data_IF_743467950070
#
_entry.id   IF_743467950070
#
_cell.length_a   1.000
_cell.length_b   1.000
_cell.length_c   1.000
_cell.angle_alpha   90.00
_cell.angle_beta   90.00
_cell.angle_gamma   90.00
#
_symmetry.space_group_name_H-M   'P 1'
#
loop_
_entity.id
_entity.type
_entity.pdbx_description
1 polymer ?
#
# COMPACT_ATOMS: atom_id res chain seq x y z
N UNK A 1 6.20 -48.97 -28.06
CA UNK A 1 7.02 -48.28 -27.50
C UNK A 1 6.77 -47.93 -26.25
N UNK A 2 6.74 -48.92 -25.20
CA UNK A 2 8.51 -48.82 -23.95
C UNK A 2 8.62 -46.96 -24.00
N UNK A 3 8.72 -46.46 -22.76
CA UNK A 3 9.12 -46.64 -21.50
C UNK A 3 8.61 -45.44 -20.59
N UNK A 4 8.12 -45.03 -19.03
CA UNK A 4 8.42 -46.45 -17.85
C UNK A 4 8.33 -45.00 -17.04
N UNK A 5 7.05 -45.52 -15.88
CA UNK A 5 7.52 -45.36 -14.44
C UNK A 5 8.88 -44.93 -13.69
N UNK A 6 9.11 -43.99 -13.02
CA UNK A 6 9.84 -43.86 -11.89
C UNK A 6 9.06 -43.15 -10.65
N UNK A 7 9.21 -44.56 -10.11
CA UNK A 7 8.36 -43.97 -8.61
C UNK A 7 9.93 -44.03 -8.01
N UNK A 8 9.76 -43.05 -7.03
CA UNK A 8 10.94 -42.72 -5.46
C UNK A 8 10.35 -42.79 -4.39
N UNK A 9 10.72 -43.81 -3.54
CA UNK A 9 10.28 -43.56 -2.08
C UNK A 9 11.83 -43.35 -1.56
N UNK A 10 11.74 -42.59 -0.43
CA UNK A 10 13.02 -42.37 0.20
C UNK A 10 12.29 -42.09 1.81
N UNK A 11 13.01 -43.16 2.71
CA UNK A 11 12.14 -43.87 4.06
C UNK A 11 12.78 -42.77 5.11
N UNK A 12 12.48 -43.32 6.29
CA UNK A 12 12.24 -42.80 7.61
C UNK A 12 13.74 -42.77 8.10
N UNK A 13 13.74 -41.68 9.28
CA UNK A 13 15.10 -41.79 9.87
C UNK A 13 13.81 -42.07 11.64
N UNK A 14 13.57 -42.85 12.16
CA UNK A 14 13.42 -43.14 13.66
C UNK A 14 14.42 -42.53 14.40
N UNK A 15 14.12 -41.73 15.26
CA UNK A 15 14.76 -41.37 16.80
C UNK A 15 13.74 -41.44 17.83
N UNK A 16 13.70 -42.61 18.38
CA UNK A 16 13.34 -42.85 19.73
C UNK A 16 14.27 -42.72 20.76
N UNK A 17 14.07 -41.50 21.50
CA UNK A 17 14.79 -41.72 22.77
C UNK A 17 13.47 -41.45 23.95
N UNK A 18 13.47 -42.31 24.95
CA UNK A 18 12.72 -42.34 25.58
C UNK A 18 12.95 -41.91 26.92
N UNK A 19 12.43 -41.07 28.00
CA UNK A 19 12.72 -40.86 29.34
C UNK A 19 12.50 -39.71 29.85
N UNK A 20 11.65 -39.93 31.10
CA UNK A 20 11.24 -39.18 32.18
C UNK A 20 10.52 -37.60 32.00
N UNK A 21 9.45 -37.53 32.45
CA UNK A 21 8.91 -36.54 33.34
C UNK A 21 9.14 -34.99 33.84
N UNK A 22 8.26 -34.30 33.56
CA UNK A 22 7.97 -33.09 34.89
C UNK A 22 7.33 -31.79 34.53
N UNK A 23 6.23 -31.44 35.28
CA UNK A 23 6.02 -30.15 35.07
C UNK A 23 5.69 -29.46 33.96
N UNK A 24 4.38 -29.12 33.74
CA UNK A 24 3.11 -27.61 33.58
C UNK A 24 4.41 -26.86 32.89
N UNK A 25 3.88 -25.90 32.00
CA UNK A 25 4.41 -24.79 31.13
C UNK A 25 3.13 -24.40 30.14
N UNK A 26 2.61 -23.60 30.12
CA UNK A 26 1.73 -23.18 29.43
C UNK A 26 2.35 -22.54 28.06
N UNK A 27 2.65 -23.00 26.73
CA UNK A 27 3.27 -22.02 26.00
C UNK A 27 2.12 -21.10 25.37
N UNK A 28 2.40 -20.26 26.39
CA UNK A 28 1.75 -18.51 25.61
C UNK A 28 2.61 -18.35 24.39
N UNK A 29 1.82 -18.75 23.51
CA UNK A 29 1.98 -18.29 22.03
C UNK A 29 1.69 -16.49 21.98
N UNK A 30 3.06 -15.96 22.95
CA UNK A 30 2.67 -14.31 22.21
C UNK A 30 3.31 -14.44 21.12
N UNK A 31 2.25 -14.25 20.06
CA UNK A 31 2.48 -13.44 18.34
C UNK A 31 3.19 -11.99 18.78
N UNK A 32 4.59 -12.58 18.62
CA UNK A 32 5.44 -11.18 17.88
C UNK A 32 4.66 -10.37 17.88
N UNK A 33 4.10 -9.57 18.70
CA UNK A 33 3.80 -7.81 17.48
C UNK A 33 4.43 -7.42 17.79
N UNK A 34 4.75 -7.09 15.96
CA UNK A 34 5.65 -6.60 15.56
C UNK A 34 5.52 -4.83 15.74
N UNK A 35 6.38 -4.63 16.64
CA UNK A 35 6.27 -2.60 17.23
C UNK A 35 5.29 -2.17 15.24
N UNK A 36 4.48 -1.23 15.52
CA UNK A 36 4.48 -0.53 14.27
C UNK A 36 5.40 0.05 13.38
N UNK A 37 5.40 0.00 12.37
CA UNK A 37 7.05 0.39 12.13
C UNK A 37 6.64 2.11 11.82
N UNK A 38 7.44 2.92 12.28
CA UNK A 38 7.02 4.43 11.94
C UNK A 38 7.13 4.89 10.90
N UNK A 39 6.27 5.69 10.87
CA UNK A 39 5.92 6.56 9.53
C UNK A 39 6.96 6.92 8.71
N UNK A 40 7.05 6.95 7.42
CA UNK A 40 8.13 7.55 7.15
C UNK A 40 7.83 8.29 6.00
N UNK A 41 7.85 9.73 6.45
CA UNK A 41 7.36 10.61 5.65
C UNK A 41 8.11 12.00 5.24
N UNK A 42 9.20 11.46 4.58
CA UNK A 42 10.99 12.06 4.09
C UNK A 42 10.60 12.18 2.30
N UNK A 43 10.15 13.57 1.89
CA UNK A 43 10.12 13.55 0.47
C UNK A 43 10.79 12.58 -0.43
N UNK A 44 11.89 12.68 -0.23
CA UNK A 44 12.83 11.57 -1.32
C UNK A 44 12.22 9.90 -1.06
N UNK A 45 12.17 9.64 -0.19
CA UNK A 45 11.54 8.12 0.16
C UNK A 45 10.01 8.09 -0.53
N UNK A 46 9.20 8.99 -0.26
CA UNK A 46 8.06 8.78 -0.46
C UNK A 46 8.08 9.08 -2.08
N UNK A 47 8.65 9.73 -2.54
CA UNK A 47 9.23 9.93 -3.95
C UNK A 47 9.19 8.61 -4.67
N UNK A 48 10.26 8.13 -4.30
CA UNK A 48 10.85 6.63 -4.57
C UNK A 48 9.87 5.71 -4.78
N UNK A 49 8.97 5.35 -3.59
CA UNK A 49 8.25 4.42 -3.27
C UNK A 49 7.06 4.82 -4.52
N UNK A 50 6.57 5.93 -5.01
CA UNK A 50 6.05 5.57 -6.51
C UNK A 50 6.52 4.65 -7.49
N UNK A 51 7.87 4.90 -7.43
CA UNK A 51 8.09 4.21 -8.84
C UNK A 51 8.44 4.06 -10.11
N UNK A 52 7.96 5.83 -9.96
CA UNK A 52 7.67 6.29 -11.33
C UNK A 52 8.51 7.83 -11.57
N UNK A 53 8.74 8.33 -12.74
CA UNK A 53 8.97 9.44 -13.08
C UNK A 53 8.37 11.00 -12.55
N UNK A 54 8.63 11.65 -11.99
CA UNK A 54 8.19 12.95 -11.37
C UNK A 54 8.09 13.49 -13.08
N UNK A 55 6.61 13.96 -13.51
CA UNK A 55 6.27 14.72 -14.76
C UNK A 55 6.27 16.02 -14.59
N UNK A 56 5.47 16.74 -13.39
CA UNK A 56 5.84 18.19 -12.71
C UNK A 56 6.03 18.42 -11.62
N UNK A 57 7.00 19.25 -11.41
CA UNK A 57 7.02 19.72 -9.65
C UNK A 57 6.28 21.34 -9.83
N UNK A 58 5.10 21.15 -8.90
CA UNK A 58 4.47 22.34 -8.84
C UNK A 58 4.71 23.45 -7.18
N UNK A 59 5.44 24.25 -7.26
CA UNK A 59 5.64 25.05 -6.18
C UNK A 59 4.32 25.43 -5.58
N UNK A 60 4.18 25.36 -4.21
CA UNK A 60 3.17 25.55 -3.20
C UNK A 60 3.42 26.78 -2.48
N UNK A 61 2.56 27.30 -1.96
CA UNK A 61 2.72 29.14 -1.13
C UNK A 61 3.36 28.36 0.54
N UNK A 62 3.14 26.71 0.99
CA UNK A 62 3.74 26.27 1.53
C UNK A 62 4.34 24.95 1.39
N UNK A 63 4.98 24.91 0.59
CA UNK A 63 5.34 23.25 0.25
C UNK A 63 5.32 23.12 -1.35
N UNK A 64 5.50 21.74 -1.80
CA UNK A 64 5.81 21.32 -3.32
C UNK A 64 5.22 20.45 -3.38
N UNK A 65 4.61 20.63 -4.73
CA UNK A 65 3.42 19.29 -5.21
C UNK A 65 4.24 18.34 -6.44
N UNK A 66 4.05 16.88 -6.68
CA UNK A 66 4.65 16.24 -7.62
C UNK A 66 3.82 15.42 -8.62
N UNK A 67 3.68 15.59 -9.24
CA UNK A 67 2.67 14.66 -10.29
C UNK A 67 3.57 13.35 -11.32
N UNK A 68 3.04 12.44 -11.26
CA UNK A 68 3.93 11.13 -11.92
C UNK A 68 2.96 10.82 -12.77
N UNK A 69 3.65 9.91 -13.72
CA UNK A 69 3.32 9.03 -15.43
C UNK A 69 2.50 8.05 -14.65
N UNK A 70 1.26 7.80 -15.56
CA UNK A 70 0.69 6.55 -15.54
C UNK A 70 1.01 5.65 -16.99
N UNK A 71 1.12 4.40 -17.01
CA UNK A 71 2.13 4.02 -18.55
C UNK A 71 1.32 4.34 -19.64
N UNK A 72 0.14 4.83 -19.44
CA UNK A 72 -1.06 4.84 -20.28
C UNK A 72 -1.57 6.04 -20.59
N UNK A 73 -0.77 6.72 -21.39
CA UNK A 73 -1.21 8.19 -22.11
C UNK A 73 -1.65 7.74 -23.46
N UNK A 74 -3.12 8.35 -23.50
CA UNK A 74 -3.82 8.12 -24.98
C UNK A 74 -3.42 9.60 -25.95
N UNK A 75 -3.75 9.51 -27.32
CA UNK A 75 -3.72 10.79 -27.72
C UNK A 75 -4.37 11.97 -27.63
N UNK A 76 -5.52 11.50 -26.35
CA UNK A 76 -6.59 12.71 -25.80
C UNK A 76 -6.91 12.23 -24.59
N UNK A 77 -6.26 12.09 -23.92
CA UNK A 77 -6.45 11.82 -22.15
C UNK A 77 -5.07 11.14 -21.89
N UNK A 78 -4.35 12.47 -21.29
CA UNK A 78 -3.45 11.31 -20.18
C UNK A 78 -4.51 11.40 -18.73
N UNK A 79 -4.12 9.89 -18.70
CA UNK A 79 -4.86 8.96 -17.97
C UNK A 79 -4.78 9.45 -16.32
N UNK A 80 -5.71 9.08 -15.13
CA UNK A 80 -5.89 9.78 -13.93
C UNK A 80 -4.65 10.25 -13.18
N UNK A 81 -4.74 10.96 -12.54
CA UNK A 81 -3.56 12.21 -12.10
C UNK A 81 -3.63 11.24 -10.58
N UNK A 82 -2.19 10.80 -10.58
CA UNK A 82 -1.33 10.30 -8.96
C UNK A 82 -0.52 11.78 -8.58
N UNK A 83 -0.34 12.04 -7.79
CA UNK A 83 0.22 13.01 -6.90
C UNK A 83 0.86 12.92 -5.76
N UNK A 84 1.72 13.57 -5.08
CA UNK A 84 2.47 13.75 -3.67
C UNK A 84 2.19 15.59 -3.37
N UNK A 85 1.65 16.04 -2.61
CA UNK A 85 1.62 17.34 -1.95
C UNK A 85 2.86 17.15 -0.25
N UNK A 86 4.33 17.80 -0.24
CA UNK A 86 4.54 17.90 0.66
C UNK A 86 4.33 19.39 1.27
N UNK A 87 4.07 19.97 2.24
CA UNK A 87 3.39 21.07 2.80
C UNK A 87 3.93 20.62 4.42
N UNK A 88 4.03 22.21 4.77
CA UNK A 88 4.20 22.23 6.06
C UNK A 88 3.10 21.77 7.09
N UNK A 89 3.46 20.46 7.67
CA UNK A 89 2.56 19.99 8.69
C UNK A 89 1.60 18.85 8.09
N UNK A 90 1.98 18.96 6.68
CA UNK A 90 1.36 17.69 5.70
C UNK A 90 1.95 17.32 4.83
N UNK A 91 1.87 15.83 4.80
CA UNK A 91 1.80 15.04 3.33
C UNK A 91 0.48 14.92 2.98
N UNK A 92 -0.13 15.18 1.68
CA UNK A 92 -0.89 14.72 0.93
C UNK A 92 -0.24 13.53 0.24
N UNK A 93 -1.68 12.45 -0.25
CA UNK A 93 -1.49 11.49 -1.49
C UNK A 93 -2.75 11.53 -1.76
N UNK A 94 -2.76 11.63 -3.30
CA UNK A 94 -3.78 11.92 -4.28
C UNK A 94 -3.98 11.16 -5.42
N UNK A 95 -4.84 10.28 -5.89
CA UNK A 95 -4.77 10.13 -7.01
C UNK A 95 -6.53 9.83 -7.60
N UNK A 96 -6.51 10.21 -8.74
CA UNK A 96 -7.67 10.08 -9.76
C UNK A 96 -7.94 8.52 -9.72
N UNK A 97 -9.98 8.36 -9.79
CA UNK A 97 -10.14 6.89 -10.69
C UNK A 97 -11.22 7.89 -11.70
N UNK A 98 -11.10 7.53 -13.13
CA UNK A 98 -12.10 7.42 -13.89
C UNK A 98 -13.10 6.89 -13.98
N UNK A 99 -14.51 7.00 -13.99
CA UNK A 99 -15.46 6.21 -14.25
C UNK A 99 -16.29 6.76 -15.85
N UNK A 100 -16.42 5.73 -16.65
CA UNK A 100 -17.19 6.00 -17.91
C UNK A 100 -18.52 5.03 -17.60
N UNK A 101 -19.48 5.79 -19.03
CA UNK A 101 -20.60 4.54 -18.83
C UNK A 101 -20.52 3.32 -18.49
N UNK A 102 -19.46 2.37 -19.50
CA UNK A 102 -19.35 1.05 -19.74
C UNK A 102 -17.97 0.66 -18.20
N UNK A 103 -17.53 1.61 -17.19
CA UNK A 103 -16.71 1.25 -16.34
C UNK A 103 -15.82 0.33 -16.86
N UNK A 104 -15.30 -0.28 -18.08
CA UNK A 104 -14.23 -1.05 -18.46
C UNK A 104 -12.84 -0.40 -18.96
N UNK A 105 -13.26 0.73 -19.37
CA UNK A 105 -12.28 1.80 -20.54
C UNK A 105 -10.94 2.03 -19.50
N UNK A 106 -11.63 2.07 -18.29
CA UNK A 106 -10.49 3.13 -17.27
C UNK A 106 -9.81 1.97 -16.10
N UNK A 107 -10.45 0.86 -16.24
CA UNK A 107 -10.07 -0.26 -15.35
C UNK A 107 -8.62 -0.34 -15.22
N UNK A 108 -7.72 -0.50 -15.90
CA UNK A 108 -6.21 -0.51 -15.99
C UNK A 108 -5.63 0.75 -15.73
N UNK A 109 -6.21 2.13 -15.79
CA UNK A 109 -5.30 2.87 -15.50
C UNK A 109 -5.96 3.38 -14.33
N UNK A 110 -6.92 2.94 -13.56
CA UNK A 110 -7.41 2.98 -12.50
C UNK A 110 -6.91 1.80 -11.15
N UNK A 111 -6.68 0.72 -11.24
CA UNK A 111 -5.58 -0.31 -10.87
C UNK A 111 -4.40 0.01 -10.87
N UNK A 112 -3.67 0.84 -11.88
CA UNK A 112 -2.53 1.18 -11.33
C UNK A 112 -2.50 2.25 -10.67
N UNK A 113 -3.08 3.90 -10.35
CA UNK A 113 -2.68 4.46 -9.40
C UNK A 113 -3.49 4.04 -8.28
N UNK A 114 -4.63 2.83 -7.76
CA UNK A 114 -4.32 2.21 -6.77
C UNK A 114 -2.97 1.05 -6.05
N UNK A 115 -2.50 0.53 -6.82
CA UNK A 115 -1.45 0.44 -6.63
C UNK A 115 0.02 1.31 -6.28
N UNK A 116 0.05 2.38 -7.00
CA UNK A 116 0.99 3.20 -6.43
C UNK A 116 0.46 4.26 -5.20
N UNK A 117 -0.69 4.41 -5.01
CA UNK A 117 -1.40 4.49 -3.83
C UNK A 117 -0.78 3.57 -2.92
N UNK A 118 -1.07 2.42 -2.79
CA UNK A 118 -0.94 1.07 -2.32
C UNK A 118 1.07 1.27 -1.29
N UNK A 119 1.40 0.95 -2.72
CA UNK A 119 3.40 1.37 -2.39
C UNK A 119 3.37 2.24 -1.37
N UNK A 120 3.04 4.00 -1.91
CA UNK A 120 3.43 4.84 -0.73
C UNK A 120 2.86 5.02 0.15
N UNK A 121 1.90 4.63 0.54
CA UNK A 121 1.17 4.28 1.76
C UNK A 121 1.22 3.29 2.39
N UNK A 122 1.81 2.52 1.99
CA UNK A 122 2.63 0.98 2.60
C UNK A 122 4.12 1.91 3.05
N UNK A 123 4.53 2.55 2.03
CA UNK A 123 5.94 3.07 2.66
C UNK A 123 5.81 4.64 3.93
N UNK A 124 4.63 5.04 3.52
CA UNK A 124 4.55 6.01 4.51
C UNK A 124 4.27 5.58 6.27
N UNK A 125 2.97 4.50 5.87
CA UNK A 125 2.47 4.47 7.61
C UNK A 125 2.10 2.93 7.61
N UNK A 126 3.03 1.83 6.74
CA UNK A 126 3.24 0.58 6.98
C UNK A 126 2.08 -0.32 6.54
N UNK A 127 2.21 -1.72 6.38
CA UNK A 127 1.08 -2.26 5.30
C UNK A 127 0.00 -2.60 5.93
N UNK A 128 -0.27 -3.10 7.23
CA UNK A 128 -1.79 -2.57 7.81
C UNK A 128 -2.58 -1.42 8.15
N UNK A 129 -1.79 -0.29 7.88
CA UNK A 129 -2.25 0.75 7.76
C UNK A 129 -2.83 1.51 6.35
N UNK A 130 -2.19 1.03 5.69
CA UNK A 130 -2.43 1.46 4.07
C UNK A 130 -3.27 0.14 3.72
N UNK A 131 -3.34 -0.98 4.07
CA UNK A 131 -4.56 -1.71 3.61
C UNK A 131 -5.92 -1.19 4.58
N UNK A 132 -5.97 -0.47 5.44
CA UNK A 132 -6.97 -0.05 6.36
C UNK A 132 -7.36 1.15 5.33
N UNK A 133 -6.83 2.04 4.90
CA UNK A 133 -7.23 2.95 4.46
C UNK A 133 -7.43 2.93 2.61
N UNK A 134 -6.93 1.92 2.26
CA UNK A 134 -7.34 1.27 0.79
C UNK A 134 -8.49 0.55 0.73
N UNK A 135 -9.05 0.00 1.73
CA UNK A 135 -10.24 -0.59 1.99
C UNK A 135 -11.81 0.35 2.65
N UNK A 136 -11.61 1.38 2.83
CA UNK A 136 -12.15 2.51 3.13
C UNK A 136 -12.52 2.85 1.96
N UNK A 137 -11.49 3.60 1.39
CA UNK A 137 -11.03 3.87 0.21
C UNK A 137 -12.18 2.81 -0.80
N UNK A 138 -11.99 1.99 -0.94
CA UNK A 138 -12.97 0.91 -1.72
C UNK A 138 -14.20 0.85 -0.82
N UNK A 139 -14.46 1.09 0.32
CA UNK A 139 -16.04 1.21 0.57
C UNK A 139 -16.77 2.38 0.65
N UNK A 140 -15.89 4.02 0.20
CA UNK A 140 -16.21 4.97 0.05
C UNK A 140 -16.82 5.72 1.48
N UNK A 141 -16.01 5.27 2.41
CA UNK A 141 -15.96 5.62 3.68
C UNK A 141 -14.96 6.76 4.05
N UNK A 142 -14.98 8.17 4.17
CA UNK A 142 -13.99 8.85 4.62
C UNK A 142 -13.81 8.74 6.43
N UNK A 143 -12.00 9.21 6.60
CA UNK A 143 -11.43 9.35 7.24
C UNK A 143 -11.65 10.48 8.13
N UNK A 144 -11.91 11.00 9.04
CA UNK A 144 -12.01 12.80 9.25
C UNK A 144 -10.70 12.54 10.23
N UNK A 145 -10.31 12.20 11.25
CA UNK A 145 -9.16 12.23 12.07
C UNK A 145 -8.84 10.78 12.55
N UNK A 146 -8.40 9.59 11.69
CA UNK A 146 -7.86 8.87 12.08
C UNK A 146 -6.47 8.07 12.53
N UNK A 147 -5.76 7.59 13.58
CA UNK A 147 -4.52 7.36 13.90
C UNK A 147 -4.47 6.04 13.36
N UNK A 148 -2.97 6.44 12.54
CA UNK A 148 -2.56 4.99 11.93
C UNK A 148 -1.18 5.02 11.69
N UNK A 149 0.08 4.43 12.24
CA UNK A 149 1.06 4.44 12.49
C UNK A 149 1.53 5.46 13.40
N UNK A 150 0.66 5.77 14.21
CA UNK A 150 0.61 6.79 15.45
C UNK A 150 0.79 8.23 14.96
N UNK A 151 0.13 8.39 13.20
CA UNK A 151 -0.27 9.46 12.70
C UNK A 151 -1.44 9.98 12.87
N UNK A 152 -1.69 10.84 12.85
CA UNK A 152 -3.01 11.67 12.08
C UNK A 152 -3.18 11.63 10.96
N UNK A 153 -4.39 11.17 10.29
CA UNK A 153 -4.76 10.71 9.01
C UNK A 153 -5.80 11.55 9.30
N UNK A 154 -6.18 11.94 7.79
CA UNK A 154 -7.58 12.31 6.76
C UNK A 154 -7.80 11.86 5.69
N UNK A 155 -8.91 10.87 5.44
CA UNK A 155 -9.33 10.32 4.11
C UNK A 155 -10.17 10.91 3.58
N UNK A 156 -10.48 11.49 2.15
CA UNK A 156 -11.49 11.92 1.54
C UNK A 156 -11.66 11.14 0.39
N UNK A 157 -13.10 10.92 -0.09
CA UNK A 157 -13.34 9.67 -0.51
C UNK A 157 -14.19 10.69 -1.58
N UNK A 158 -14.11 10.75 -2.73
CA UNK A 158 -14.92 11.67 -3.90
C UNK A 158 -15.42 10.40 -5.11
N UNK A 159 -16.28 11.21 -5.58
CA UNK A 159 -16.76 10.12 -6.80
C UNK A 159 -15.92 9.99 -7.89
N UNK A 160 -14.85 10.57 -8.07
CA UNK A 160 -13.42 10.05 -8.88
C UNK A 160 -11.96 10.52 -8.67
N UNK A 161 -12.29 10.84 -7.12
CA UNK A 161 -10.60 10.77 -6.80
C UNK A 161 -10.57 10.89 -5.14
N UNK A 162 -9.69 10.57 -4.64
CA UNK A 162 -9.17 9.76 -3.29
C UNK A 162 -7.99 10.84 -2.95
N UNK A 163 -8.43 11.01 -1.39
CA UNK A 163 -7.04 12.07 -0.94
C UNK A 163 -6.62 11.86 0.39
N UNK A 164 -5.46 11.20 0.70
CA UNK A 164 -4.90 10.78 2.04
C UNK A 164 -4.25 12.00 2.60
N UNK A 165 -3.96 12.81 3.88
CA UNK A 165 -3.26 13.69 4.60
C UNK A 165 -2.82 13.03 5.88
N UNK A 166 -1.46 12.95 5.80
CA UNK A 166 -0.82 12.81 6.80
C UNK A 166 -0.62 13.46 7.67
N UNK A 167 -0.52 13.85 8.50
CA UNK A 167 0.12 14.62 9.73
C UNK A 167 1.23 14.16 10.47
N UNK A 168 2.49 14.29 10.31
CA UNK A 168 3.72 14.52 10.85
C UNK A 168 3.84 14.59 12.50
#
# INVERSE_FOLDING_TARGET
>A
MKNASITAVLALALGLLAGCSQEGGSADSKADQQAPQAAQLDEAGMIAAVGRPVVSETRLNDGKGYSFLTDKCGKSVCGPEFGLEFRKGRVSVYWEFFRDDDGETFEAMNAENLQLAAQVLTYALGEDSARQLLESVKNGEPVRDGKFAGKRVGLSTGPTSALVQIFP
#
